data_IF_059624301743
#
_entry.id   IF_059624301743
#
_cell.length_a   1.000
_cell.length_b   1.000
_cell.length_c   1.000
_cell.angle_alpha   90.00
_cell.angle_beta   90.00
_cell.angle_gamma   90.00
#
_symmetry.space_group_name_H-M   'P 1'
#
loop_
_entity.id
_entity.type
_entity.pdbx_description
1 polymer ?
#
# COMPACT_ATOMS: atom_id res chain seq x y z
N UNK A 1 -0.36 14.77 -3.19
CA UNK A 1 -0.66 13.50 -2.81
C UNK A 1 -0.13 12.51 -4.09
N UNK A 2 0.11 11.68 -3.95
CA UNK A 2 0.33 10.66 -5.23
C UNK A 2 -0.42 9.85 -5.59
N UNK A 3 -0.93 9.20 -6.97
CA UNK A 3 -1.93 8.82 -7.44
C UNK A 3 -2.09 8.04 -7.06
N UNK A 4 -1.46 6.83 -6.37
CA UNK A 4 -2.21 5.91 -5.91
C UNK A 4 -3.05 6.21 -3.90
N UNK A 5 -2.48 7.32 -3.41
CA UNK A 5 -3.04 7.83 -2.57
C UNK A 5 -4.95 7.99 -3.21
N UNK A 6 -4.77 8.07 -4.53
CA UNK A 6 -6.34 8.68 -5.31
C UNK A 6 -6.61 6.77 -5.77
N UNK A 7 -6.20 6.37 -5.89
CA UNK A 7 -7.00 4.98 -5.86
C UNK A 7 -6.70 3.89 -4.53
N UNK A 8 -6.19 4.16 -3.47
CA UNK A 8 -6.68 3.80 -2.08
C UNK A 8 -5.69 4.68 -0.95
N UNK A 9 -6.39 4.81 0.04
CA UNK A 9 -6.02 5.53 1.10
C UNK A 9 -5.67 4.50 2.17
N UNK A 10 -4.92 4.42 3.23
CA UNK A 10 -4.43 4.15 4.68
C UNK A 10 -4.54 4.87 5.47
N UNK A 11 -5.51 5.40 6.40
CA UNK A 11 -5.71 6.48 7.27
C UNK A 11 -5.29 5.70 8.55
N UNK A 12 -4.76 6.58 9.07
CA UNK A 12 -4.65 6.39 11.02
C UNK A 12 -4.98 7.84 11.24
N UNK A 13 -5.64 8.00 12.52
CA UNK A 13 -5.57 9.06 12.82
C UNK A 13 -4.62 9.70 13.10
N UNK A 14 -3.97 10.88 12.45
CA UNK A 14 -3.16 11.83 12.95
C UNK A 14 -3.79 13.10 13.70
N UNK A 15 -4.55 13.49 13.95
CA UNK A 15 -5.03 15.15 14.20
C UNK A 15 -5.15 14.54 15.96
N UNK A 16 -5.62 13.45 16.36
CA UNK A 16 -5.67 13.27 17.66
C UNK A 16 -5.25 12.65 18.46
N UNK A 17 -4.18 11.95 18.19
CA UNK A 17 -3.54 10.43 19.12
C UNK A 17 -4.16 9.40 19.17
N UNK A 18 -5.62 9.39 19.03
CA UNK A 18 -6.54 8.50 19.00
C UNK A 18 -6.22 7.09 18.60
N UNK A 19 -5.48 7.59 16.82
CA UNK A 19 -4.55 6.40 16.47
C UNK A 19 -3.13 5.68 16.76
N UNK A 20 -2.76 6.85 17.91
CA UNK A 20 -0.95 6.58 18.36
C UNK A 20 -1.10 5.78 19.43
N UNK A 21 -0.07 4.55 19.43
CA UNK A 21 0.11 3.30 20.87
C UNK A 21 1.18 3.50 21.10
N UNK A 22 1.53 3.11 22.39
CA UNK A 22 2.81 2.09 22.83
C UNK A 22 2.35 0.75 23.45
N UNK A 23 3.16 0.29 22.35
CA UNK A 23 2.89 -1.56 22.05
C UNK A 23 3.95 -1.96 23.19
N UNK A 24 3.48 -3.22 24.25
CA UNK A 24 4.24 -3.70 25.37
C UNK A 24 5.81 -3.73 25.01
N UNK A 25 6.30 -3.72 23.82
CA UNK A 25 7.77 -3.67 23.57
C UNK A 25 8.14 -2.55 23.64
N UNK A 26 7.67 -1.46 23.94
CA UNK A 26 8.28 -0.40 23.24
C UNK A 26 8.21 0.29 22.02
N UNK A 27 7.53 -0.19 21.20
CA UNK A 27 7.66 0.70 20.13
C UNK A 27 6.13 1.03 19.67
N UNK A 28 6.01 2.51 18.80
CA UNK A 28 4.99 3.09 18.42
C UNK A 28 4.18 1.84 17.91
N UNK A 29 2.68 2.30 17.77
CA UNK A 29 1.58 1.69 17.20
C UNK A 29 0.42 2.35 16.99
N UNK A 30 -0.48 1.79 16.15
CA UNK A 30 -1.38 2.75 15.61
C UNK A 30 -2.80 1.75 16.70
N UNK A 31 -3.89 2.17 16.73
CA UNK A 31 -4.90 1.67 17.72
C UNK A 31 -5.76 0.98 16.63
N UNK A 32 -5.97 1.71 15.32
CA UNK A 32 -6.92 1.50 13.87
C UNK A 32 -6.29 2.54 12.57
N UNK A 33 -6.88 1.55 11.54
CA UNK A 33 -6.40 2.17 10.30
C UNK A 33 -7.32 1.26 9.61
N UNK A 34 -7.71 2.25 8.47
CA UNK A 34 -8.94 1.81 7.40
C UNK A 34 -8.01 2.20 6.00
N UNK A 35 -8.64 1.57 4.98
CA UNK A 35 -7.91 1.71 3.38
C UNK A 35 -9.15 1.95 2.99
N UNK A 36 -9.12 2.87 2.10
CA UNK A 36 -10.46 3.41 1.36
C UNK A 36 -9.92 3.08 0.09
N UNK A 37 -10.28 2.17 -0.91
CA UNK A 37 -9.77 1.93 -2.19
C UNK A 37 -11.04 2.79 -2.89
N UNK A 38 -10.20 3.58 -4.42
CA UNK A 38 -10.89 4.55 -5.33
C UNK A 38 -11.25 3.59 -6.56
N UNK A 39 -11.85 2.43 -6.03
CA UNK A 39 -12.00 1.48 -7.61
C UNK A 39 -12.48 1.81 -8.82
N UNK A 40 -12.85 3.18 -8.93
CA UNK A 40 -13.31 3.37 -9.94
C UNK A 40 -12.29 4.30 -10.89
N UNK A 41 -11.15 4.98 -9.81
CA UNK A 41 -9.75 5.40 -10.40
C UNK A 41 -9.09 4.04 -10.86
N UNK A 42 -9.15 3.14 -10.12
CA UNK A 42 -8.12 1.83 -10.51
C UNK A 42 -8.79 1.52 -12.15
N UNK A 43 -9.78 1.53 -12.10
CA UNK A 43 -10.68 0.67 -13.28
C UNK A 43 -10.42 1.92 -14.66
N UNK A 44 -10.46 2.92 -14.10
CA UNK A 44 -10.02 3.92 -15.12
C UNK A 44 -8.48 4.26 -15.84
N UNK A 45 -7.61 3.81 -15.00
CA UNK A 45 -5.68 3.06 -15.10
C UNK A 45 -6.34 2.17 -15.84
N UNK A 46 -6.38 1.07 -15.85
CA UNK A 46 -6.53 0.04 -16.56
C UNK A 46 -7.27 -0.12 -17.61
N UNK A 47 -8.14 0.72 -18.33
CA UNK A 47 -8.78 0.86 -19.49
C UNK A 47 -8.17 2.07 -20.02
N UNK A 48 -7.48 3.16 -19.45
CA UNK A 48 -6.17 3.75 -20.60
C UNK A 48 -4.94 3.24 -20.67
N UNK A 49 -4.54 1.73 -19.81
CA UNK A 49 -4.10 1.17 -20.56
C UNK A 49 -2.12 1.26 -19.97
N UNK A 50 -2.21 2.21 -19.30
CA UNK A 50 -1.07 2.52 -18.90
C UNK A 50 -0.95 2.65 -17.15
N UNK A 51 0.04 3.25 -16.52
CA UNK A 51 0.86 3.14 -15.30
C UNK A 51 1.03 1.81 -14.37
N UNK A 52 1.91 1.50 -13.46
CA UNK A 52 2.18 0.53 -12.83
C UNK A 52 1.61 -1.00 -13.10
N UNK A 53 0.26 -0.67 -13.01
CA UNK A 53 -0.81 -1.70 -12.75
C UNK A 53 -1.46 -2.51 -14.42
N UNK A 54 -1.05 -1.85 -15.09
CA UNK A 54 -1.11 -2.51 -16.56
C UNK A 54 -0.91 -3.62 -16.96
N UNK A 55 -1.66 -3.92 -17.72
CA UNK A 55 -1.75 -5.70 -17.51
C UNK A 55 -2.21 -6.54 -17.19
N UNK A 56 -2.81 -5.97 -15.55
CA UNK A 56 -3.60 -6.69 -14.39
C UNK A 56 -5.28 -6.44 -14.53
N UNK A 57 -5.40 -7.30 -13.96
CA UNK A 57 -7.13 -7.52 -14.21
C UNK A 57 -7.72 -6.45 -12.70
N UNK A 58 -8.48 -6.08 -12.55
CA UNK A 58 -9.17 -5.13 -11.44
C UNK A 58 -9.17 -5.46 -10.29
N UNK A 59 -9.54 -6.90 -9.97
CA UNK A 59 -9.28 -7.59 -8.71
C UNK A 59 -7.65 -7.41 -8.64
N UNK A 60 -6.44 -7.76 -9.35
CA UNK A 60 -5.33 -7.24 -9.75
C UNK A 60 -4.58 -6.11 -8.44
N UNK A 61 -5.11 -5.87 -9.47
CA UNK A 61 -4.85 -4.27 -9.17
C UNK A 61 -5.02 -3.41 -7.99
N UNK A 62 -6.10 -4.21 -7.62
CA UNK A 62 -6.76 -3.70 -6.33
C UNK A 62 -6.19 -4.15 -5.41
N UNK A 63 -5.58 -5.77 -5.01
CA UNK A 63 -4.95 -6.15 -4.18
C UNK A 63 -3.63 -5.58 -4.08
N UNK A 64 -2.96 -5.20 -5.44
CA UNK A 64 -1.49 -4.57 -5.09
C UNK A 64 -1.48 -3.26 -4.45
N UNK A 65 -2.63 -2.33 -4.32
CA UNK A 65 -2.50 -1.39 -4.13
C UNK A 65 -3.45 -1.39 -2.78
N UNK A 66 -3.88 -2.63 -2.01
CA UNK A 66 -4.21 -2.73 -1.25
C UNK A 66 -3.21 -3.73 -0.03
N UNK A 67 -2.25 -4.39 -0.72
CA UNK A 67 -1.04 -4.53 -0.41
C UNK A 67 -0.01 -3.40 0.42
N UNK A 68 -0.05 -2.29 -0.45
CA UNK A 68 1.38 -1.02 -0.29
C UNK A 68 0.59 -0.60 0.74
N UNK A 69 -1.04 -0.10 0.61
CA UNK A 69 -1.78 0.41 1.99
C UNK A 69 -1.71 0.00 3.36
N UNK A 70 -1.68 -1.68 3.16
CA UNK A 70 -1.54 -2.50 4.05
C UNK A 70 -0.15 -2.42 4.87
N UNK A 71 0.83 -2.43 4.10
CA UNK A 71 2.28 -2.00 4.85
C UNK A 71 1.78 -0.82 5.80
N UNK A 72 1.59 -0.23 5.27
CA UNK A 72 1.57 1.14 6.13
C UNK A 72 0.44 1.11 7.45
N UNK A 73 -0.37 0.65 7.46
CA UNK A 73 -1.55 0.39 8.15
C UNK A 73 -0.94 -0.99 9.30
N UNK A 74 -0.43 -2.04 8.62
CA UNK A 74 0.04 -3.02 9.40
C UNK A 74 1.53 -3.69 9.74
N UNK A 75 2.43 -3.14 9.43
CA UNK A 75 3.58 -3.51 9.63
C UNK A 75 4.35 -2.70 10.61
N UNK A 76 4.73 -3.48 11.70
CA UNK A 76 4.77 -2.66 12.90
C UNK A 76 6.15 -1.74 13.03
N UNK A 77 7.17 -2.49 12.25
CA UNK A 77 8.47 -1.65 12.16
C UNK A 77 7.98 -0.46 11.64
N UNK A 78 7.38 -0.82 10.47
CA UNK A 78 7.57 0.64 9.60
C UNK A 78 6.41 1.83 10.21
N UNK A 79 5.65 1.11 10.81
CA UNK A 79 4.28 1.90 11.55
C UNK A 79 5.59 2.55 12.43
N UNK A 80 6.16 2.20 13.15
CA UNK A 80 6.91 2.74 14.53
C UNK A 80 7.76 4.01 13.75
N UNK A 81 8.62 3.16 12.70
CA UNK A 81 9.54 4.22 12.30
C UNK A 81 8.41 5.37 11.10
N UNK A 82 7.55 5.32 11.15
CA UNK A 82 6.75 6.34 10.62
C UNK A 82 6.29 7.72 11.55
N UNK A 83 6.15 6.75 12.70
CA UNK A 83 5.55 7.46 13.78
C UNK A 83 6.46 8.51 14.77
N UNK A 84 7.34 7.63 14.33
CA UNK A 84 8.75 8.36 15.37
C UNK A 84 9.02 9.50 14.55
N UNK A 85 9.39 9.30 13.29
CA UNK A 85 9.33 10.58 12.32
C UNK A 85 8.37 11.55 12.24
N UNK A 86 7.10 11.31 12.23
CA UNK A 86 6.52 12.12 12.56
C UNK A 86 6.13 12.80 13.61
N UNK A 87 6.35 12.70 15.14
CA UNK A 87 6.86 13.35 16.38
C UNK A 87 7.94 14.29 16.33
N UNK A 88 8.95 13.80 15.35
CA UNK A 88 9.93 15.19 14.82
C UNK A 88 9.45 15.95 13.97
N UNK A 89 8.44 15.84 13.55
CA UNK A 89 7.84 16.83 12.83
C UNK A 89 8.00 17.02 10.88
N UNK A 90 8.12 15.95 10.93
CA UNK A 90 8.65 15.02 9.49
C UNK A 90 8.25 14.00 8.99
N UNK A 91 8.19 14.20 7.54
CA UNK A 91 7.79 12.62 6.95
C UNK A 91 9.60 11.49 6.75
N UNK A 92 9.04 10.60 7.05
CA UNK A 92 10.20 9.28 6.71
C UNK A 92 10.47 9.68 5.18
N UNK A 93 12.10 9.42 4.48
CA UNK A 93 12.30 10.01 3.47
C UNK A 93 12.21 8.39 2.68
N UNK A 94 12.28 7.05 3.47
CA UNK A 94 12.08 5.98 3.03
C UNK A 94 10.71 5.59 3.39
N UNK A 95 9.66 6.40 3.55
CA UNK A 95 8.24 5.74 4.02
C UNK A 95 7.48 4.67 3.13
N UNK A 96 7.94 5.05 1.86
CA UNK A 96 7.77 4.02 0.59
C UNK A 96 8.09 2.84 -0.24
N UNK A 97 9.50 2.95 0.64
CA UNK A 97 10.33 1.97 -0.10
C UNK A 97 9.45 0.22 -0.06
N UNK A 98 9.73 0.33 1.39
CA UNK A 98 8.89 -1.58 2.37
C UNK A 98 7.10 -1.97 1.10
N UNK A 99 6.60 -0.76 1.18
CA UNK A 99 4.94 -0.65 0.25
C UNK A 99 5.62 -0.70 -1.13
N UNK A 100 6.36 -0.29 -1.61
CA UNK A 100 6.23 -0.03 -3.02
C UNK A 100 6.72 -1.39 -3.33
N UNK A 101 7.75 -1.98 -2.67
CA UNK A 101 8.61 -3.75 -2.61
C UNK A 101 7.30 -4.44 -2.94
N UNK A 102 6.74 -4.09 -1.95
CA UNK A 102 4.94 -5.18 -1.41
C UNK A 102 4.58 -5.25 -2.76
N UNK A 103 4.10 -3.88 -2.85
CA UNK A 103 3.13 -3.67 -4.45
C UNK A 103 3.86 -4.61 -5.35
N UNK A 104 5.15 -4.60 -5.71
CA UNK A 104 5.58 -4.65 -7.36
C UNK A 104 5.91 -6.24 -6.88
N UNK A 105 5.79 -6.66 -6.19
CA UNK A 105 5.69 -7.82 -5.79
C UNK A 105 4.57 -8.26 -5.90
N UNK A 106 3.44 -8.19 -5.87
CA UNK A 106 2.14 -8.79 -5.96
C UNK A 106 1.88 -8.41 -7.38
N UNK A 107 2.39 -6.95 -8.56
CA UNK A 107 2.24 -6.96 -9.17
C UNK A 107 2.95 -7.75 -10.53
N UNK A 108 4.44 -8.72 -10.21
CA UNK A 108 4.19 -9.57 -11.11
C UNK A 108 4.52 -10.67 -10.78
N UNK A 109 3.80 -11.30 -9.29
CA UNK A 109 3.03 -12.78 -9.01
C UNK A 109 1.79 -12.23 -10.53
N UNK A 110 1.28 -11.30 -10.11
CA UNK A 110 -0.52 -11.56 -10.84
C UNK A 110 0.26 -11.44 -12.40
N UNK A 111 0.80 -10.60 -12.95
CA UNK A 111 1.47 -10.67 -14.33
C UNK A 111 1.76 -11.92 -14.80
N UNK A 112 2.90 -13.27 -14.43
CA UNK A 112 2.92 -14.07 -14.45
C UNK A 112 1.87 -15.20 -14.27
N UNK A 113 0.93 -15.14 -13.20
CA UNK A 113 -0.45 -15.67 -13.43
C UNK A 113 -1.49 -15.65 -14.54
N UNK A 114 -1.44 -14.36 -14.99
CA UNK A 114 -1.82 -13.60 -16.15
C UNK A 114 -1.09 -14.51 -17.58
N UNK A 115 -0.34 -15.27 -17.70
CA UNK A 115 0.68 -15.52 -19.47
C UNK A 115 -0.11 -17.21 -19.25
N UNK A 116 -0.40 -17.24 -20.32
CA UNK A 116 -0.61 -18.41 -20.87
C UNK A 116 0.35 -19.96 -20.58
N UNK A 117 -0.35 -20.78 -20.14
CA UNK A 117 0.82 -21.94 -19.87
C UNK A 117 1.39 -21.97 -20.80
N UNK A 118 1.22 -22.36 -22.23
CA UNK A 118 2.34 -22.74 -22.82
C UNK A 118 3.52 -21.83 -22.95
N UNK A 119 3.54 -20.52 -22.27
CA UNK A 119 4.21 -19.90 -21.53
C UNK A 119 5.19 -20.05 -20.93
N UNK A 120 4.71 -21.01 -19.70
CA UNK A 120 5.60 -21.56 -18.53
C UNK A 120 6.26 -22.67 -18.99
N UNK A 121 6.08 -23.05 -20.11
CA UNK A 121 6.32 -24.67 -20.33
C UNK A 121 6.01 -26.13 -20.33
N UNK A 122 4.03 -25.28 -20.20
CA UNK A 122 3.48 -26.27 -19.88
C UNK A 122 2.63 -27.63 -21.46
#
# INVERSE_FOLDING_TARGET
>A
MINFIEAAQGNYNESDNYGKIMNPDGTYGIKEASIVVYEGTIKKQLEQGNGKHRGLTLEQAIGAVVGHEGVHATDKSEIHKDIKAEMQGRLRDDRETVPNRIEQQIINESKTLNKPLWWIGL
#
